data_IF_398085269722
#
_entry.id   IF_398085269722
#
_cell.length_a   1.000
_cell.length_b   1.000
_cell.length_c   1.000
_cell.angle_alpha   90.00
_cell.angle_beta   90.00
_cell.angle_gamma   90.00
#
_symmetry.space_group_name_H-M   'P 1'
#
loop_
_entity.id
_entity.type
_entity.pdbx_description
1 polymer ?
#
# COMPACT_ATOMS: atom_id res chain seq x y z
N UNK A 1 38.04 0.14 -48.96
CA UNK A 1 36.90 0.58 -48.67
C UNK A 1 36.97 1.66 -48.07
N UNK A 2 35.59 2.38 -48.27
CA UNK A 2 35.56 3.84 -48.33
C UNK A 2 35.05 3.95 -46.37
N UNK A 3 36.08 5.24 -46.28
CA UNK A 3 36.33 5.53 -44.90
C UNK A 3 35.07 6.04 -44.31
N UNK A 4 33.73 6.30 -45.03
CA UNK A 4 32.54 7.20 -44.45
C UNK A 4 31.21 5.93 -43.89
N UNK A 5 31.47 4.91 -44.33
CA UNK A 5 30.39 3.82 -43.77
C UNK A 5 30.66 3.34 -42.15
N UNK A 6 31.30 4.16 -41.70
CA UNK A 6 31.65 3.73 -40.16
C UNK A 6 30.29 5.04 -39.18
N UNK A 7 30.46 5.80 -39.46
CA UNK A 7 29.45 6.89 -38.66
C UNK A 7 28.37 6.47 -39.39
N UNK A 8 27.84 6.47 -40.53
CA UNK A 8 26.29 5.98 -40.40
C UNK A 8 26.07 4.91 -39.68
N UNK A 9 26.74 3.94 -39.32
CA UNK A 9 26.40 2.66 -38.23
C UNK A 9 26.20 3.08 -36.92
N UNK A 10 27.25 4.21 -36.51
CA UNK A 10 26.97 4.43 -34.92
C UNK A 10 26.12 5.09 -34.92
N UNK A 11 25.50 6.05 -35.61
CA UNK A 11 23.74 6.71 -35.82
C UNK A 11 22.98 5.99 -35.36
N UNK A 12 22.96 4.82 -36.62
CA UNK A 12 21.87 3.87 -36.54
C UNK A 12 22.11 3.11 -35.08
N UNK A 13 23.00 2.52 -34.66
CA UNK A 13 23.10 1.52 -33.50
C UNK A 13 22.65 2.69 -32.24
N UNK A 14 23.14 3.64 -32.13
CA UNK A 14 22.52 4.84 -31.22
C UNK A 14 21.16 4.90 -31.50
N UNK A 15 20.20 5.14 -32.38
CA UNK A 15 19.21 5.03 -32.92
C UNK A 15 18.33 4.11 -32.13
N UNK A 16 18.59 2.70 -32.20
CA UNK A 16 18.05 1.37 -32.38
C UNK A 16 18.30 1.52 -30.51
N UNK A 17 19.37 1.73 -29.96
CA UNK A 17 19.29 1.48 -28.29
C UNK A 17 18.51 3.00 -27.90
N UNK A 18 18.49 4.08 -28.39
CA UNK A 18 17.77 5.33 -27.78
C UNK A 18 16.19 4.71 -28.23
N UNK A 19 15.94 4.35 -29.01
CA UNK A 19 14.26 3.58 -29.61
C UNK A 19 13.71 2.39 -28.57
N UNK A 20 14.72 1.38 -28.11
CA UNK A 20 14.61 0.77 -27.66
C UNK A 20 14.44 1.15 -25.80
N UNK A 21 15.35 2.11 -25.64
CA UNK A 21 14.76 2.75 -24.06
C UNK A 21 13.65 3.38 -24.06
N UNK A 22 13.16 4.36 -25.22
CA UNK A 22 11.89 5.19 -25.05
C UNK A 22 10.74 4.37 -25.15
N UNK A 23 11.13 2.97 -26.14
CA UNK A 23 10.06 1.76 -25.78
C UNK A 23 9.38 1.02 -24.41
N UNK A 24 10.58 0.90 -23.95
CA UNK A 24 10.58 0.58 -22.97
C UNK A 24 10.14 1.46 -21.09
N UNK A 25 10.46 2.48 -21.52
CA UNK A 25 9.80 3.70 -21.13
C UNK A 25 8.27 3.90 -20.82
N UNK A 26 8.21 3.84 -22.61
CA UNK A 26 6.52 4.14 -22.22
C UNK A 26 5.90 2.76 -21.90
N UNK A 27 6.37 1.89 -22.38
CA UNK A 27 5.55 0.17 -21.99
C UNK A 27 5.60 0.45 -20.35
N UNK A 28 6.74 1.20 -19.42
CA UNK A 28 6.49 1.29 -17.93
C UNK A 28 5.58 2.30 -17.26
N UNK A 29 5.68 3.57 -18.53
CA UNK A 29 4.46 4.52 -18.04
C UNK A 29 2.96 4.33 -18.41
N UNK A 30 3.01 3.18 -19.45
CA UNK A 30 1.35 3.27 -20.05
C UNK A 30 1.26 2.00 -18.54
N UNK A 31 2.08 1.03 -18.17
CA UNK A 31 1.98 0.43 -16.46
C UNK A 31 1.33 1.08 -15.91
N UNK A 32 2.39 2.04 -15.80
CA UNK A 32 2.37 2.87 -14.60
C UNK A 32 0.71 4.07 -14.45
N UNK A 33 0.09 3.98 -15.76
CA UNK A 33 -1.24 4.45 -16.08
C UNK A 33 -2.61 3.16 -15.98
N UNK A 34 -3.34 3.13 -14.65
CA UNK A 34 -3.97 3.15 -14.81
C UNK A 34 -5.26 1.68 -15.59
N UNK A 35 -4.61 0.51 -13.98
CA UNK A 35 -6.05 -0.42 -13.89
C UNK A 35 -6.18 -0.43 -12.34
N UNK A 36 -6.87 0.77 -12.20
CA UNK A 36 -7.42 0.90 -10.49
C UNK A 36 -9.11 -0.62 -10.72
N UNK A 37 -7.89 -1.36 -9.86
CA UNK A 37 -8.73 -2.54 -9.73
C UNK A 37 -10.29 -2.63 -9.05
N UNK A 38 -11.33 -2.41 -9.59
CA UNK A 38 -12.79 -1.81 -9.24
C UNK A 38 -13.03 -2.78 -7.72
N UNK A 39 -12.53 -4.05 -7.92
CA UNK A 39 -12.53 -5.02 -6.35
C UNK A 39 -11.72 -4.74 -5.34
N UNK A 40 -10.83 -4.11 -5.34
CA UNK A 40 -9.75 -4.00 -4.18
C UNK A 40 -10.14 -2.54 -4.02
N UNK A 41 -10.23 -1.37 -4.76
CA UNK A 41 -10.97 0.13 -4.08
C UNK A 41 -12.66 -0.16 -3.86
N UNK A 42 -13.23 -1.16 -3.90
CA UNK A 42 -14.36 -1.43 -3.05
C UNK A 42 -14.19 -2.54 -2.12
N UNK A 43 -13.13 -3.19 -1.68
CA UNK A 43 -12.50 -3.98 -0.31
C UNK A 43 -12.18 -2.71 0.29
N UNK A 44 -11.30 -1.66 -0.31
CA UNK A 44 -10.53 -0.48 0.45
C UNK A 44 -11.94 0.30 1.38
N UNK A 45 -12.71 0.51 0.41
CA UNK A 45 -14.03 1.50 0.82
C UNK A 45 -14.63 0.69 1.81
N UNK A 46 -15.33 -0.65 2.08
CA UNK A 46 -15.77 -1.34 2.55
C UNK A 46 -15.01 -1.42 3.99
N UNK A 47 -13.96 -1.68 4.05
CA UNK A 47 -12.47 -1.63 5.32
C UNK A 47 -13.21 -0.79 6.11
N UNK A 48 -13.02 0.95 5.35
CA UNK A 48 -12.79 2.33 5.62
C UNK A 48 -13.82 1.72 6.63
N UNK A 49 -14.82 1.40 6.14
CA UNK A 49 -16.54 2.26 6.96
C UNK A 49 -17.14 0.75 8.04
N UNK A 50 -16.13 -0.10 7.30
CA UNK A 50 -16.93 -1.28 8.49
C UNK A 50 -15.58 -1.13 9.96
N UNK A 51 -14.52 -0.84 9.65
CA UNK A 51 -13.53 -0.54 10.78
C UNK A 51 -13.98 0.52 11.73
N UNK A 52 -14.50 1.34 10.56
CA UNK A 52 -14.86 2.80 11.63
C UNK A 52 -16.05 2.02 12.52
N UNK A 53 -17.04 1.69 12.28
CA UNK A 53 -17.64 1.06 13.05
C UNK A 53 -17.38 -0.40 13.97
N UNK A 54 -16.83 -0.83 14.19
CA UNK A 54 -15.96 -1.75 14.98
C UNK A 54 -15.49 -0.98 15.48
N UNK A 55 -14.22 -0.24 15.53
CA UNK A 55 -13.66 0.67 16.56
C UNK A 55 -14.89 1.37 17.85
N UNK A 56 -15.57 1.82 17.16
CA UNK A 56 -16.79 2.77 17.93
C UNK A 56 -17.71 1.68 18.84
N UNK A 57 -17.63 0.54 17.85
CA UNK A 57 -18.11 -0.46 18.98
C UNK A 57 -17.78 -0.88 20.03
N UNK A 58 -16.06 -1.16 19.76
CA UNK A 58 -15.02 -1.38 21.14
C UNK A 58 -14.81 -0.41 22.12
N UNK A 59 -15.22 0.42 21.54
CA UNK A 59 -14.64 1.65 22.71
C UNK A 59 -16.07 2.06 23.41
N UNK A 60 -17.25 1.79 23.11
CA UNK A 60 -18.52 2.12 23.83
C UNK A 60 -18.80 0.45 23.96
N UNK A 61 -18.02 -0.67 24.63
CA UNK A 61 -18.33 -1.60 25.09
C UNK A 61 -17.30 -2.23 25.81
N UNK A 62 -16.01 -1.56 25.78
CA UNK A 62 -14.69 -2.23 26.16
C UNK A 62 -14.74 -3.94 25.55
N UNK A 63 -14.56 -4.14 24.50
CA UNK A 63 -14.03 -5.58 23.96
C UNK A 63 -13.01 -5.21 23.32
N UNK A 64 -12.37 -6.51 23.11
CA UNK A 64 -11.29 -6.70 21.74
C UNK A 64 -11.98 -7.24 20.52
N UNK A 65 -12.60 -6.12 19.71
CA UNK A 65 -13.25 -7.35 18.69
C UNK A 65 -12.40 -7.07 17.44
N UNK A 66 -11.78 -5.58 17.12
CA UNK A 66 -10.84 -5.79 15.97
C UNK A 66 -9.75 -6.78 16.04
N UNK A 67 -9.78 -7.46 16.70
CA UNK A 67 -8.43 -8.39 15.97
C UNK A 67 -9.56 -9.48 15.29
N UNK A 68 -10.87 -9.76 16.10
CA UNK A 68 -11.39 -10.92 15.69
C UNK A 68 -12.04 -10.66 13.84
N UNK A 69 -12.09 -8.80 13.76
CA UNK A 69 -12.51 -8.84 12.64
C UNK A 69 -11.72 -8.58 11.60
N UNK A 70 -10.57 -7.80 11.68
CA UNK A 70 -9.00 -7.75 11.00
C UNK A 70 -8.41 -9.45 10.39
N UNK A 71 -8.54 -10.07 11.29
CA UNK A 71 -8.69 -11.45 11.09
C UNK A 71 -9.16 -11.92 9.85
N UNK A 72 -10.60 -12.25 10.15
CA UNK A 72 -11.71 -12.50 8.94
C UNK A 72 -11.90 -11.89 7.39
N UNK A 73 -11.54 -10.29 7.55
CA UNK A 73 -11.44 -9.75 7.03
C UNK A 73 -10.11 -9.71 5.62
N UNK A 74 -9.09 -10.04 6.74
CA UNK A 74 -7.88 -10.47 6.30
C UNK A 74 -8.38 -12.00 5.02
N UNK A 75 -9.14 -12.66 5.37
CA UNK A 75 -9.45 -14.34 5.01
C UNK A 75 -10.42 -13.78 3.57
N UNK A 76 -11.33 -13.07 4.22
CA UNK A 76 -12.44 -12.49 3.11
C UNK A 76 -11.36 -11.75 1.62
N UNK A 77 -10.51 -11.11 2.07
CA UNK A 77 -9.74 -10.54 0.81
C UNK A 77 -9.13 -11.37 -0.03
N UNK A 78 -8.64 -12.68 0.73
CA UNK A 78 -7.65 -13.87 0.33
C UNK A 78 -6.61 -13.87 -0.45
N UNK A 79 -6.45 -12.89 -1.61
CA UNK A 79 -5.26 -13.04 -2.62
C UNK A 79 -4.72 -11.17 -2.39
N UNK A 80 -5.37 -10.39 -1.10
CA UNK A 80 -4.83 -9.45 -0.99
C UNK A 80 -4.09 -9.33 0.62
N UNK A 81 -2.59 -8.45 0.65
CA UNK A 81 -2.17 -8.08 1.97
C UNK A 81 -2.80 -6.76 2.55
N UNK A 82 -3.28 -7.08 3.36
CA UNK A 82 -3.99 -5.83 4.47
C UNK A 82 -3.05 -5.87 5.85
N UNK A 83 -2.73 -4.41 6.11
CA UNK A 83 -1.98 -3.72 7.11
C UNK A 83 -2.40 -3.16 7.52
N UNK A 84 -3.20 -3.40 8.92
CA UNK A 84 -3.99 -2.35 9.76
C UNK A 84 -2.87 -1.83 10.59
N UNK A 85 -3.07 -0.53 10.64
CA UNK A 85 -2.49 0.71 11.75
C UNK A 85 -3.38 1.40 12.44
N UNK A 86 -3.01 1.16 13.81
CA UNK A 86 -3.98 1.76 14.84
C UNK A 86 -2.89 2.44 15.74
N UNK A 87 -3.45 3.99 15.51
CA UNK A 87 -2.92 5.16 16.61
C UNK A 87 -3.53 5.27 17.76
N UNK A 88 -3.24 5.82 19.23
CA UNK A 88 -3.75 6.47 20.10
C UNK A 88 -3.78 7.59 19.98
N UNK A 89 -5.01 8.52 20.54
CA UNK A 89 -4.82 9.66 20.54
C UNK A 89 -4.33 10.62 21.78
N UNK A 90 -3.31 9.43 22.80
CA UNK A 90 -2.19 9.59 23.67
C UNK A 90 -1.05 10.42 23.11
N UNK A 91 -0.72 11.49 22.88
CA UNK A 91 0.50 12.23 22.39
C UNK A 91 1.78 10.96 23.06
N UNK A 92 1.65 10.87 24.30
CA UNK A 92 2.98 10.18 24.98
C UNK A 92 2.99 8.66 24.63
N UNK A 93 2.40 8.13 23.99
CA UNK A 93 2.18 6.14 23.13
C UNK A 93 1.49 6.49 22.07
N UNK A 94 1.56 7.26 21.16
CA UNK A 94 0.97 7.33 20.06
C UNK A 94 0.82 5.94 19.01
N UNK A 95 1.45 5.42 19.10
CA UNK A 95 1.30 3.84 18.68
C UNK A 95 0.46 3.09 19.19
N UNK A 96 -0.98 2.63 18.79
CA UNK A 96 -1.39 1.22 19.35
C UNK A 96 -1.01 0.34 19.03
N UNK A 97 -0.74 0.37 17.83
CA UNK A 97 0.01 -1.10 17.00
C UNK A 97 -0.48 -1.11 15.62
N UNK A 98 0.24 -1.74 14.90
CA UNK A 98 0.57 -2.22 13.62
C UNK A 98 1.16 -3.78 13.42
N UNK A 99 -0.12 -3.83 12.07
CA UNK A 99 0.15 -5.44 12.16
C UNK A 99 -0.63 -5.85 10.96
N UNK A 100 -0.52 -7.33 10.31
CA UNK A 100 -0.81 -8.02 9.79
C UNK A 100 -2.00 -9.49 9.91
N UNK A 101 -2.43 -10.30 8.76
CA UNK A 101 -3.04 -11.56 9.11
C UNK A 101 -2.62 -12.44 8.25
N UNK A 102 -2.04 -13.41 8.57
CA UNK A 102 -1.19 -14.39 7.64
C UNK A 102 -2.03 -15.79 7.98
N UNK A 103 -3.14 -15.93 7.57
CA UNK A 103 -4.37 -16.89 8.18
C UNK A 103 -4.44 -16.52 9.47
N UNK A 104 -4.80 -17.33 10.49
CA UNK A 104 -5.30 -16.69 11.48
C UNK A 104 -4.09 -16.38 12.55
N UNK A 105 -2.96 -16.31 11.98
CA UNK A 105 -1.15 -15.42 12.47
C UNK A 105 -1.40 -14.06 12.46
N UNK A 106 -1.61 -13.19 13.45
CA UNK A 106 -1.31 -11.87 13.68
C UNK A 106 0.04 -11.82 13.76
N UNK A 107 0.46 -10.94 13.26
CA UNK A 107 2.14 -10.25 13.08
C UNK A 107 1.75 -9.10 13.17
N UNK A 108 3.12 -9.14 14.57
CA UNK A 108 3.05 -7.31 14.37
C UNK A 108 4.11 -6.51 14.13
N UNK A 109 3.86 -5.52 13.59
CA UNK A 109 4.99 -4.82 12.76
C UNK A 109 4.93 -3.09 13.43
N UNK A 110 4.96 -2.97 15.05
CA UNK A 110 5.06 -1.82 15.38
C UNK A 110 6.39 -0.79 15.02
N UNK A 111 7.84 -1.63 14.74
CA UNK A 111 9.17 -1.22 14.09
C UNK A 111 8.80 -0.71 13.25
N UNK A 112 7.88 -0.90 12.18
CA UNK A 112 7.94 0.04 10.92
C UNK A 112 6.93 1.01 11.06
N UNK A 113 6.24 1.10 12.31
CA UNK A 113 5.24 2.45 12.34
C UNK A 113 6.17 3.74 13.56
N UNK A 114 5.52 4.53 12.08
CA UNK A 114 6.32 5.95 12.72
C UNK A 114 5.02 6.99 13.16
N UNK A 115 4.67 7.30 14.21
CA UNK A 115 3.58 8.57 14.07
C UNK A 115 4.11 9.65 14.89
N UNK A 116 4.42 10.78 13.68
CA UNK A 116 4.65 12.35 13.85
C UNK A 116 3.04 13.32 14.45
N UNK A 117 3.79 14.41 14.85
CA UNK A 117 2.22 15.20 14.94
C UNK A 117 1.11 15.81 14.12
N UNK A 118 1.62 15.51 12.58
CA UNK A 118 0.73 15.88 11.58
C UNK A 118 0.87 14.60 10.59
N UNK A 119 1.42 13.62 10.81
CA UNK A 119 1.74 12.48 9.43
C UNK A 119 2.02 11.09 10.60
N UNK A 120 1.31 9.95 9.86
CA UNK A 120 1.56 8.46 10.35
C UNK A 120 2.30 8.06 9.24
N UNK A 121 3.32 7.33 9.01
CA UNK A 121 3.85 6.65 8.41
C UNK A 121 4.24 5.15 8.99
N UNK A 122 4.19 4.45 7.57
CA UNK A 122 4.06 2.52 7.99
C UNK A 122 5.29 2.90 6.38
N UNK A 123 6.46 1.68 7.16
CA UNK A 123 7.38 1.44 6.06
C UNK A 123 7.28 -0.05 6.18
N UNK A 124 7.14 -0.36 4.60
CA UNK A 124 7.19 -1.76 4.18
C UNK A 124 8.30 -1.99 2.64
N UNK A 125 8.98 -2.31 3.14
CA UNK A 125 10.36 -2.39 2.49
C UNK A 125 10.93 -1.53 2.22
N UNK A 126 10.76 -0.57 1.02
CA UNK A 126 11.57 0.68 0.62
C UNK A 126 10.92 1.45 0.37
N UNK A 127 9.55 1.40 0.48
CA UNK A 127 8.13 2.34 0.44
C UNK A 127 8.00 2.89 1.88
N UNK A 128 7.75 3.48 1.64
CA UNK A 128 7.21 4.88 2.88
C UNK A 128 5.37 4.92 2.69
N UNK A 129 4.68 4.74 3.48
CA UNK A 129 2.88 4.96 3.04
C UNK A 129 2.76 5.92 4.34
N UNK A 130 2.17 7.46 3.88
CA UNK A 130 2.36 8.15 5.04
C UNK A 130 0.86 8.98 4.61
N UNK A 131 -0.51 8.55 6.08
CA UNK A 131 -1.38 9.16 6.60
C UNK A 131 -1.07 10.50 6.67
N UNK A 132 -2.41 11.59 6.82
CA UNK A 132 -2.62 13.00 7.62
C UNK A 132 -2.86 12.61 8.65
N UNK A 133 -2.29 12.83 9.99
CA UNK A 133 -3.03 13.06 11.45
C UNK A 133 -4.51 13.54 11.32
N UNK A 134 -5.38 13.23 11.53
CA UNK A 134 -6.66 13.92 11.35
C UNK A 134 -7.40 13.35 13.05
N UNK A 135 -7.96 14.61 13.47
CA UNK A 135 -8.76 14.36 14.72
C UNK A 135 -9.78 13.49 14.79
N UNK A 136 -9.53 12.57 15.99
CA UNK A 136 -10.57 11.24 16.07
C UNK A 136 -10.37 10.55 15.12
N UNK A 137 -9.44 10.54 13.91
CA UNK A 137 -9.29 9.14 13.38
C UNK A 137 -7.77 8.59 13.99
N UNK A 138 -8.02 6.72 14.21
CA UNK A 138 -7.24 6.50 15.10
C UNK A 138 -7.23 4.75 14.18
N UNK A 139 -7.67 4.70 13.20
CA UNK A 139 -7.52 3.41 12.63
C UNK A 139 -6.74 3.84 11.08
N UNK A 140 -6.16 3.48 10.16
CA UNK A 140 -5.91 3.75 9.06
C UNK A 140 -4.83 2.36 8.12
N UNK A 141 -4.91 2.13 7.01
CA UNK A 141 -5.03 0.63 6.54
C UNK A 141 -3.84 0.62 5.43
N UNK A 142 -3.46 -0.29 4.57
CA UNK A 142 -2.49 -0.49 3.64
C UNK A 142 -3.01 -1.89 2.59
N UNK A 143 -3.17 -1.89 1.71
CA UNK A 143 -3.96 -2.76 0.82
C UNK A 143 -2.76 -2.85 -0.36
N UNK A 144 -2.57 -4.05 -0.45
CA UNK A 144 -1.61 -4.58 -1.14
C UNK A 144 -2.28 -5.60 -2.56
N UNK A 145 -2.57 -5.10 -3.55
CA UNK A 145 -2.79 -6.14 -4.22
C UNK A 145 -2.19 -6.73 -5.21
N UNK A 146 -0.82 -7.51 -5.66
CA UNK A 146 -0.33 -8.62 -6.67
C UNK A 146 -1.47 -9.19 -7.77
N UNK A 147 -1.56 -8.61 -8.82
CA UNK A 147 -2.50 -9.13 -9.81
C UNK A 147 -1.60 -9.22 -11.16
N UNK A 148 -1.79 -10.13 -12.21
CA UNK A 148 -1.10 -9.87 -13.37
C UNK A 148 0.08 -9.56 -13.70
N UNK A 149 0.93 -8.95 -12.67
CA UNK A 149 2.18 -8.90 -12.43
C UNK A 149 2.15 -7.67 -11.70
N UNK A 150 1.25 -6.78 -12.02
CA UNK A 150 1.10 -5.50 -11.17
C UNK A 150 0.52 -5.59 -9.93
N UNK A 151 1.10 -4.67 -8.99
CA UNK A 151 1.07 -4.07 -7.50
C UNK A 151 0.64 -3.00 -7.52
N UNK A 152 -0.62 -3.23 -7.27
CA UNK A 152 -1.50 -2.36 -6.55
C UNK A 152 -1.62 -1.85 -5.26
N UNK A 153 -1.67 -0.55 -4.70
CA UNK A 153 -1.86 -0.65 -3.24
C UNK A 153 -3.01 0.76 -3.01
N UNK A 154 -3.95 0.81 -2.08
CA UNK A 154 -5.01 1.29 -1.50
C UNK A 154 -4.47 1.54 -0.05
N UNK A 155 -4.52 2.73 0.68
CA UNK A 155 -4.51 3.55 1.43
C UNK A 155 -5.68 4.28 2.28
N UNK A 156 -5.95 4.23 3.69
CA UNK A 156 -7.14 4.69 3.88
C UNK A 156 -7.04 4.90 5.47
#
# INVERSE_FOLDING_TARGET
MKKGDKRGQFYLIAAIIISGILISLAYLANYSTKNVSYEAEEIAKELKIEAEYVLDYELKNDKEVLDDFSMRYSDYARDKEIYYIVVDNNPATPVKEAYMFNGNQKIILNDRLFVGPKTIEFNLDEKTYSFPKEEGKNFYFVIIYDKGGERYVYTG
#
